data_IF_125063213051
#
_entry.id   IF_125063213051
#
_cell.length_a   1.000
_cell.length_b   1.000
_cell.length_c   1.000
_cell.angle_alpha   90.00
_cell.angle_beta   90.00
_cell.angle_gamma   90.00
#
_symmetry.space_group_name_H-M   'P 1'
#
loop_
_entity.id
_entity.type
_entity.pdbx_description
1 polymer ?
#
# COMPACT_ATOMS: atom_id res chain seq x y z
N UNK A 1 16.23 15.28 -0.74
CA UNK A 1 16.13 16.27 -1.79
C UNK A 1 14.50 16.96 -2.19
N UNK A 2 13.66 15.71 -2.72
CA UNK A 2 12.61 16.06 -2.85
C UNK A 2 11.74 16.42 -1.63
N UNK A 3 11.84 15.89 -0.93
CA UNK A 3 10.56 15.74 0.60
C UNK A 3 11.13 17.20 1.27
N UNK A 4 12.60 18.11 2.07
CA UNK A 4 13.06 18.68 1.65
C UNK A 4 12.81 19.68 1.28
N UNK A 5 12.67 19.90 -0.28
CA UNK A 5 12.25 21.23 -1.20
C UNK A 5 11.04 21.06 -1.02
N UNK A 6 9.81 20.55 -0.46
CA UNK A 6 8.43 20.72 -0.55
C UNK A 6 8.15 20.88 0.75
N UNK A 7 8.74 20.15 1.73
CA UNK A 7 8.15 20.52 3.43
C UNK A 7 9.09 20.91 4.49
N UNK A 8 10.32 21.11 3.79
CA UNK A 8 11.58 21.79 4.96
C UNK A 8 12.30 20.83 5.65
N UNK A 9 11.84 19.89 5.63
CA UNK A 9 12.61 18.76 6.07
C UNK A 9 11.95 17.13 6.02
N UNK A 10 12.79 15.93 6.24
CA UNK A 10 12.66 14.75 5.75
C UNK A 10 12.51 13.67 7.13
N UNK A 11 12.11 12.83 7.27
CA UNK A 11 12.10 11.28 8.28
C UNK A 11 13.65 11.08 7.79
N UNK A 12 14.40 10.62 8.95
CA UNK A 12 15.99 9.84 8.78
C UNK A 12 15.38 8.47 7.82
N UNK A 13 16.70 8.08 7.40
CA UNK A 13 16.38 6.16 7.23
C UNK A 13 17.31 5.65 7.53
N UNK A 14 16.87 4.14 8.17
CA UNK A 14 17.20 3.57 9.21
C UNK A 14 17.08 2.13 8.23
N UNK A 15 18.67 2.01 7.95
CA UNK A 15 18.17 0.43 7.43
C UNK A 15 19.40 -0.79 7.83
N UNK A 16 18.22 -1.71 8.02
CA UNK A 16 18.96 -3.58 8.72
C UNK A 16 18.44 -4.25 7.45
N UNK A 17 19.90 -4.90 7.83
CA UNK A 17 19.81 -6.20 6.89
C UNK A 17 19.70 -7.46 7.49
N UNK A 18 19.34 -8.48 7.53
CA UNK A 18 19.26 -10.14 7.52
C UNK A 18 19.84 -11.11 6.46
N UNK A 19 20.97 -11.10 5.96
CA UNK A 19 20.75 -12.79 4.99
C UNK A 19 20.98 -14.03 5.65
N UNK A 20 20.28 -14.79 5.56
CA UNK A 20 19.87 -15.78 6.02
C UNK A 20 21.25 -17.19 5.06
N UNK A 21 21.44 -16.52 3.71
CA UNK A 21 22.03 -17.47 3.00
C UNK A 21 23.36 -17.65 3.64
N UNK A 22 24.08 -16.35 3.99
CA UNK A 22 25.27 -16.01 4.07
C UNK A 22 25.36 -15.01 5.59
N UNK A 23 25.07 -15.40 6.88
CA UNK A 23 25.64 -14.09 7.89
C UNK A 23 26.62 -13.32 7.48
N UNK A 24 26.29 -11.70 7.92
CA UNK A 24 27.60 -11.00 7.34
C UNK A 24 28.16 -10.62 6.18
N UNK A 25 27.47 -11.00 5.10
CA UNK A 25 27.44 -10.52 3.96
C UNK A 25 26.86 -10.14 3.68
N UNK A 26 26.82 -8.96 2.29
CA UNK A 26 26.17 -7.85 2.07
C UNK A 26 24.93 -8.51 1.39
N UNK A 27 23.87 -8.06 1.19
CA UNK A 27 22.56 -8.62 0.09
C UNK A 27 22.97 -8.40 -1.09
N UNK A 28 22.99 -9.60 -2.19
CA UNK A 28 23.11 -9.07 -2.99
C UNK A 28 21.93 -9.76 -4.27
N UNK A 29 22.01 -9.17 -5.04
CA UNK A 29 20.70 -10.08 -6.42
C UNK A 29 21.09 -9.44 -7.36
N UNK A 30 20.94 -10.79 -8.42
CA UNK A 30 21.16 -10.24 -9.69
C UNK A 30 19.37 -9.84 -10.73
N UNK A 31 19.35 -7.92 -10.55
CA UNK A 31 18.50 -7.66 -10.79
C UNK A 31 18.81 -5.87 -11.58
N UNK A 32 17.49 -6.15 -12.22
CA UNK A 32 17.55 -4.40 -12.78
C UNK A 32 17.67 -3.22 -12.29
N UNK A 33 18.85 -2.41 -11.72
CA UNK A 33 18.88 -1.33 -10.48
C UNK A 33 17.54 -0.67 -10.99
N UNK A 34 17.45 0.20 -12.31
CA UNK A 34 16.31 1.07 -12.16
C UNK A 34 14.80 0.73 -12.19
N UNK A 35 14.90 -0.80 -12.26
CA UNK A 35 12.86 -1.07 -11.56
C UNK A 35 13.54 -0.78 -10.23
N UNK A 36 14.06 -1.62 -9.19
CA UNK A 36 14.13 -1.97 -7.98
C UNK A 36 14.24 -0.14 -7.26
N UNK A 37 15.09 0.86 -7.77
CA UNK A 37 15.39 2.01 -7.80
C UNK A 37 13.74 2.41 -7.90
N UNK A 38 12.79 2.60 -8.81
CA UNK A 38 11.76 3.19 -8.95
C UNK A 38 10.95 2.66 -7.97
N UNK A 39 10.87 1.59 -7.70
CA UNK A 39 9.72 1.48 -6.74
C UNK A 39 10.16 1.52 -5.27
N UNK A 40 11.44 1.41 -4.81
CA UNK A 40 11.55 2.08 -3.69
C UNK A 40 11.27 3.99 -4.16
N UNK A 41 11.91 4.19 -4.76
CA UNK A 41 12.11 5.62 -5.23
C UNK A 41 10.25 6.10 -4.36
N UNK A 42 9.38 5.05 -5.37
CA UNK A 42 7.89 5.68 -4.90
C UNK A 42 7.14 5.17 -3.73
N UNK A 43 7.65 4.57 -2.87
CA UNK A 43 7.87 3.90 -1.38
C UNK A 43 7.97 5.06 -0.46
N UNK A 44 9.51 4.98 -0.31
CA UNK A 44 9.72 5.99 0.27
C UNK A 44 9.06 7.69 0.06
N UNK A 45 8.86 7.79 -1.30
CA UNK A 45 8.27 9.33 -1.24
C UNK A 45 6.75 9.13 -0.43
N UNK A 46 5.87 7.88 -0.77
CA UNK A 46 4.71 8.03 0.37
C UNK A 46 5.30 7.55 1.38
N UNK A 47 6.02 6.97 1.90
CA UNK A 47 6.33 7.22 3.32
C UNK A 47 6.12 8.48 3.70
N UNK A 48 7.54 8.84 3.54
CA UNK A 48 7.98 10.39 4.14
C UNK A 48 6.87 11.69 3.66
N UNK A 49 5.96 11.17 2.74
CA UNK A 49 4.83 12.33 2.76
C UNK A 49 3.78 11.76 4.13
N UNK A 50 3.74 10.80 4.30
CA UNK A 50 2.45 10.25 5.37
C UNK A 50 2.96 10.55 6.79
N UNK A 51 4.38 10.33 6.92
CA UNK A 51 5.33 10.70 7.93
C UNK A 51 5.23 12.44 7.83
N UNK A 52 5.59 13.50 7.48
CA UNK A 52 5.66 14.56 7.47
C UNK A 52 4.68 15.11 7.46
N UNK A 53 3.34 14.93 6.97
CA UNK A 53 1.90 15.80 7.11
C UNK A 53 1.28 15.20 8.19
N UNK A 54 1.69 13.97 9.11
CA UNK A 54 1.04 13.80 10.29
C UNK A 54 1.51 14.56 11.52
N UNK A 55 2.93 14.66 11.37
CA UNK A 55 3.82 15.27 12.61
C UNK A 55 4.50 16.98 12.03
N UNK A 56 4.05 17.60 11.08
CA UNK A 56 4.27 19.07 10.94
C UNK A 56 3.96 19.73 12.06
N UNK A 57 2.70 19.56 12.79
CA UNK A 57 2.30 20.42 13.99
C UNK A 57 2.19 19.46 15.01
N UNK A 58 3.20 18.79 15.27
CA UNK A 58 3.25 18.05 16.10
C UNK A 58 5.03 18.18 16.89
N UNK A 59 4.87 18.22 18.62
CA UNK A 59 6.18 18.60 18.81
C UNK A 59 7.10 17.55 18.83
N UNK A 60 6.64 16.23 18.88
CA UNK A 60 7.77 15.10 18.47
C UNK A 60 8.50 15.11 16.95
N UNK A 61 9.36 15.18 17.22
CA UNK A 61 10.47 15.41 15.72
C UNK A 61 9.67 14.16 14.84
N UNK A 62 10.43 14.08 13.54
CA UNK A 62 9.85 12.81 12.63
C UNK A 62 10.10 11.48 12.96
N UNK A 63 9.46 10.70 13.43
CA UNK A 63 9.94 9.29 13.38
C UNK A 63 10.84 8.82 12.17
N UNK A 64 11.63 7.97 12.08
CA UNK A 64 12.40 7.29 11.08
C UNK A 64 11.72 6.91 10.34
N UNK A 65 12.06 6.63 8.93
CA UNK A 65 11.50 5.40 7.88
C UNK A 65 12.42 4.23 8.22
N UNK A 66 12.23 2.76 8.52
CA UNK A 66 12.45 1.84 8.74
C UNK A 66 12.31 0.80 7.56
N UNK A 67 13.74 0.47 7.56
CA UNK A 67 13.77 -0.55 5.53
C UNK A 67 14.41 -1.80 6.66
N UNK A 68 13.74 -3.04 6.07
CA UNK A 68 14.54 -4.27 6.47
C UNK A 68 14.57 -4.75 5.22
N UNK A 69 15.89 -5.47 5.00
CA UNK A 69 16.23 -5.98 3.61
C UNK A 69 16.60 -7.39 4.00
N UNK A 70 15.94 -8.58 3.95
CA UNK A 70 16.29 -9.93 4.13
C UNK A 70 16.58 -10.99 3.05
N UNK A 71 17.39 -11.49 3.38
CA UNK A 71 17.82 -12.80 2.12
C UNK A 71 17.74 -14.14 2.57
N UNK A 72 16.31 -14.89 1.74
CA UNK A 72 16.05 -16.37 2.20
C UNK A 72 16.82 -17.22 0.90
N UNK A 73 15.88 -18.19 0.97
CA UNK A 73 16.71 -19.05 0.08
C UNK A 73 15.80 -19.10 -1.04
N UNK A 74 14.53 -18.48 -1.52
CA UNK A 74 14.01 -18.44 -2.66
C UNK A 74 13.28 -16.77 -2.96
N UNK A 75 13.09 -16.03 -1.41
CA UNK A 75 12.79 -14.09 -1.75
C UNK A 75 14.03 -13.71 -1.13
N UNK A 76 14.51 -12.55 -1.99
CA UNK A 76 14.77 -11.23 -1.47
C UNK A 76 13.46 -10.44 -0.61
N UNK A 77 12.89 -10.23 0.23
CA UNK A 77 12.33 -9.05 0.43
C UNK A 77 12.52 -7.92 1.52
N UNK A 78 11.80 -6.38 1.46
CA UNK A 78 12.42 -5.39 1.48
C UNK A 78 10.95 -5.07 2.20
N UNK A 79 11.02 -4.73 3.24
CA UNK A 79 10.34 -4.21 3.87
C UNK A 79 10.47 -2.68 4.53
N UNK A 80 9.72 -1.67 3.77
CA UNK A 80 9.58 -0.12 4.13
C UNK A 80 8.60 -0.08 5.51
N UNK A 81 8.69 0.80 6.83
CA UNK A 81 7.41 0.38 7.13
C UNK A 81 8.07 2.55 8.12
N UNK A 82 6.76 2.89 7.83
CA UNK A 82 6.81 4.23 8.42
C UNK A 82 5.25 4.42 9.46
N UNK A 83 5.48 5.76 10.41
CA UNK A 83 4.92 6.15 11.41
C UNK A 83 3.90 7.18 11.14
N UNK A 84 3.51 6.39 9.57
CA UNK A 84 2.62 8.15 8.56
C UNK A 84 1.35 7.72 9.04
N UNK A 85 0.29 7.25 9.85
CA UNK A 85 -0.71 7.40 10.95
C UNK A 85 -1.62 5.95 10.17
N UNK A 86 -1.34 5.45 8.88
CA UNK A 86 -1.77 4.41 8.13
C UNK A 86 -3.05 4.86 7.50
N UNK A 87 -3.23 3.53 6.87
CA UNK A 87 -5.03 3.56 6.27
C UNK A 87 -5.67 2.53 6.24
N UNK A 88 -6.57 2.90 6.88
CA UNK A 88 -8.08 2.38 6.58
C UNK A 88 -8.76 0.51 5.80
N UNK A 89 -8.33 -0.29 6.28
CA UNK A 89 -8.49 -1.55 5.26
C UNK A 89 -9.42 -1.42 4.01
N UNK A 90 -10.44 -0.84 4.28
CA UNK A 90 -11.29 -0.72 3.18
C UNK A 90 -11.03 0.33 2.43
N UNK A 91 -9.98 1.01 2.17
CA UNK A 91 -8.64 1.58 1.40
C UNK A 91 -7.79 0.94 0.75
N UNK A 92 -7.23 0.34 0.95
CA UNK A 92 -5.91 -0.52 0.73
C UNK A 92 -5.70 -0.99 -0.65
N UNK A 93 -6.74 -1.55 -0.88
CA UNK A 93 -7.11 -2.03 -2.51
C UNK A 93 -6.80 -0.98 -3.25
N UNK A 94 -7.61 -0.02 -3.03
CA UNK A 94 -8.12 1.18 -3.72
C UNK A 94 -6.87 2.14 -3.97
N UNK A 95 -6.02 2.02 -3.41
CA UNK A 95 -4.47 2.71 -3.31
C UNK A 95 -3.93 2.06 -4.81
N UNK A 96 -4.35 0.87 -5.06
CA UNK A 96 -3.68 0.08 -6.59
C UNK A 96 -4.76 0.63 -7.78
N UNK A 97 -5.33 1.43 -7.50
CA UNK A 97 -6.21 1.71 -8.45
C UNK A 97 -5.51 3.08 -9.10
N UNK A 98 -5.12 2.47 -10.73
CA UNK A 98 -5.07 3.79 -11.66
C UNK A 98 -5.81 5.43 -11.04
N UNK A 99 -4.99 6.12 -11.03
CA UNK A 99 -5.42 7.73 -11.39
C UNK A 99 -6.29 7.96 -9.26
N UNK A 100 -5.77 7.03 -8.56
CA UNK A 100 -6.57 7.28 -7.11
C UNK A 100 -5.44 7.98 -6.34
N UNK A 101 -5.28 8.72 -5.84
CA UNK A 101 -4.86 9.75 -5.07
C UNK A 101 -5.16 10.43 -3.50
N UNK A 102 -4.60 10.38 -2.68
CA UNK A 102 -5.24 11.19 -1.67
C UNK A 102 -4.65 13.22 -1.57
N UNK A 103 -3.67 13.03 -2.51
CA UNK A 103 -2.98 14.22 -2.72
C UNK A 103 -3.76 14.95 -3.59
N UNK A 104 -3.81 16.82 -3.55
CA UNK A 104 -4.14 17.73 -5.32
C UNK A 104 -3.92 16.93 -6.07
N UNK A 105 -4.69 17.47 -6.92
CA UNK A 105 -3.98 16.84 -8.42
C UNK A 105 -3.08 18.27 -8.88
N UNK A 106 -1.55 17.64 -9.31
CA UNK A 106 -1.08 18.70 -9.63
C UNK A 106 -1.54 19.58 -11.01
N UNK A 107 -1.19 20.25 -10.50
CA UNK A 107 -1.08 21.12 -12.00
C UNK A 107 -0.22 20.96 -13.02
N UNK A 108 -0.40 20.33 -14.39
CA UNK A 108 0.25 20.27 -15.40
C UNK A 108 0.87 21.65 -16.30
N UNK A 109 1.03 22.24 -15.74
CA UNK A 109 1.73 23.79 -16.05
C UNK A 109 3.53 23.44 -15.36
N UNK A 110 4.55 22.97 -16.35
CA UNK A 110 5.57 22.86 -16.43
C UNK A 110 6.47 23.96 -15.07
N UNK A 111 5.93 23.71 -14.29
CA UNK A 111 6.41 24.09 -13.00
C UNK A 111 8.33 23.09 -12.77
N UNK A 112 9.00 23.22 -12.57
CA UNK A 112 10.38 22.96 -11.68
C UNK A 112 10.78 21.91 -10.95
N UNK A 113 9.63 21.73 -10.41
CA UNK A 113 9.62 20.54 -9.16
C UNK A 113 8.68 19.78 -9.62
N UNK A 114 8.81 18.34 -9.59
CA UNK A 114 8.02 17.22 -9.73
C UNK A 114 7.45 17.07 -8.46
N UNK A 115 6.17 17.16 -8.46
CA UNK A 115 5.25 16.92 -7.53
C UNK A 115 5.30 15.81 -6.78
N UNK A 116 5.06 15.79 -5.33
CA UNK A 116 5.64 14.39 -4.83
C UNK A 116 4.76 13.55 -4.66
N UNK A 117 3.41 14.20 -5.19
CA UNK A 117 2.20 12.83 -5.19
C UNK A 117 1.05 13.78 -6.20
N UNK A 118 0.37 12.79 -6.22
CA UNK A 118 -1.07 13.30 -6.93
C UNK A 118 -1.75 13.23 -8.60
N UNK A 119 -0.27 12.22 -8.97
CA UNK A 119 -0.80 11.37 -10.23
C UNK A 119 -1.43 10.01 -10.08
N UNK A 120 -1.43 9.57 -9.15
CA UNK A 120 -1.98 8.08 -8.91
C UNK A 120 -1.46 6.85 -9.81
N UNK A 121 -0.26 6.91 -9.76
CA UNK A 121 0.16 5.71 -10.73
C UNK A 121 1.58 5.11 -10.07
N UNK A 122 1.80 6.01 -9.30
CA UNK A 122 3.48 5.36 -8.18
C UNK A 122 2.81 3.76 -7.70
N UNK A 123 2.16 3.54 -6.63
CA UNK A 123 1.95 2.17 -6.17
C UNK A 123 1.52 1.01 -7.32
N UNK A 124 0.23 1.43 -8.17
CA UNK A 124 -0.17 0.35 -9.40
C UNK A 124 1.29 0.17 -10.18
N UNK A 125 2.55 0.94 -10.77
CA UNK A 125 3.49 1.03 -11.41
C UNK A 125 4.44 0.43 -10.66
N UNK A 126 4.81 0.46 -9.81
CA UNK A 126 5.82 0.14 -8.75
C UNK A 126 5.03 -1.88 -8.50
N UNK A 127 4.40 -2.13 -8.18
CA UNK A 127 3.79 -3.17 -8.24
C UNK A 127 3.99 -3.94 -9.65
N UNK A 128 3.70 -3.50 -10.93
CA UNK A 128 4.51 -3.91 -11.65
C UNK A 128 5.72 -4.52 -12.34
N UNK A 129 6.60 -3.59 -12.03
CA UNK A 129 7.70 -3.46 -11.43
C UNK A 129 7.76 -5.07 -11.12
N UNK A 130 7.41 -5.03 -9.47
CA UNK A 130 7.93 -6.15 -9.20
C UNK A 130 7.22 -7.95 -9.76
N UNK A 131 5.89 -7.24 -10.23
CA UNK A 131 5.46 -8.51 -10.93
C UNK A 131 5.75 -8.91 -11.89
N UNK A 132 6.85 -8.30 -12.65
CA UNK A 132 7.45 -8.43 -13.99
C UNK A 132 8.35 -9.92 -13.79
N UNK A 133 9.17 -9.65 -12.75
CA UNK A 133 9.87 -10.63 -12.96
C UNK A 133 9.52 -11.54 -11.33
N UNK A 134 8.27 -11.99 -11.16
CA UNK A 134 7.71 -13.34 -10.47
C UNK A 134 7.77 -12.49 -8.77
N UNK A 135 7.78 -11.52 -8.69
CA UNK A 135 7.92 -10.61 -7.38
C UNK A 135 6.66 -10.17 -6.85
N UNK A 136 5.89 -9.72 -5.96
CA UNK A 136 4.93 -8.67 -5.74
C UNK A 136 5.38 -7.68 -4.85
N UNK A 137 4.50 -6.53 -4.52
CA UNK A 137 4.70 -5.23 -3.63
C UNK A 137 3.03 -5.47 -3.25
N UNK A 138 3.38 -5.74 -1.95
CA UNK A 138 2.18 -5.90 -0.78
C UNK A 138 2.47 -4.52 0.01
N UNK A 139 1.10 -3.55 0.86
CA UNK A 139 0.81 -3.41 1.41
C UNK A 139 0.07 -3.77 2.97
N UNK A 140 0.77 -3.99 4.28
CA UNK A 140 -0.15 -4.06 5.19
C UNK A 140 -0.37 -2.52 5.75
N UNK A 141 -1.40 -1.75 6.40
CA UNK A 141 -1.87 -1.09 7.10
C UNK A 141 -2.16 -1.11 8.67
N UNK A 142 -1.92 0.00 9.79
CA UNK A 142 -2.39 -0.31 10.71
C UNK A 142 -2.81 1.24 11.33
N UNK A 143 -4.18 1.76 10.78
CA UNK A 143 -4.66 2.68 10.99
C UNK A 143 -4.55 3.20 11.83
N UNK A 144 -4.13 4.06 12.50
CA UNK A 144 -3.63 4.96 13.28
C UNK A 144 -2.38 5.07 14.02
N UNK A 145 -2.05 4.30 13.25
CA UNK A 145 0.21 4.02 13.85
C UNK A 145 1.27 4.29 12.25
N UNK A 146 0.62 3.43 11.24
CA UNK A 146 1.72 3.92 10.35
C UNK A 146 1.03 2.49 9.28
N UNK A 147 2.28 2.21 8.21
CA UNK A 147 2.08 1.06 7.02
C UNK A 147 3.31 0.26 7.02
N UNK A 148 3.20 -0.55 6.02
CA UNK A 148 4.42 -1.68 6.09
C UNK A 148 4.46 -1.55 4.88
N UNK A 149 5.23 -1.46 3.31
CA UNK A 149 5.21 -1.85 2.84
C UNK A 149 6.27 -3.22 1.89
N UNK A 150 5.86 -4.10 1.14
CA UNK A 150 6.74 -5.13 1.38
C UNK A 150 6.74 -4.94 -0.33
N UNK A 151 7.73 -5.31 -0.47
CA UNK A 151 8.47 -5.75 -1.74
C UNK A 151 9.34 -7.28 -1.94
N UNK A 152 8.43 -8.25 -2.39
CA UNK A 152 8.92 -9.25 -2.44
C UNK A 152 9.95 -9.71 -4.26
N UNK A 153 11.24 -9.84 -4.60
CA UNK A 153 11.86 -10.49 -5.82
C UNK A 153 12.46 -12.15 -5.27
N UNK A 154 12.30 -12.64 -6.68
CA UNK A 154 13.40 -13.93 -6.77
C UNK A 154 14.56 -13.90 -6.11
N UNK A 155 15.38 -14.76 -5.34
CA UNK A 155 16.47 -14.74 -5.02
C UNK A 155 17.42 -15.17 -6.05
N UNK A 156 16.90 -16.32 -7.09
CA UNK A 156 17.56 -16.87 -7.86
C UNK A 156 17.06 -16.42 -8.71
N UNK A 157 18.19 -15.99 -10.19
CA UNK A 157 17.94 -15.51 -11.12
C UNK A 157 17.23 -16.23 -12.40
N UNK A 158 17.77 -17.76 -12.17
CA UNK A 158 16.96 -18.66 -12.96
C UNK A 158 15.60 -18.84 -12.51
N UNK A 159 14.52 -18.36 -11.72
CA UNK A 159 13.46 -18.47 -11.36
C UNK A 159 12.49 -17.08 -11.52
N UNK A 160 13.24 -15.63 -12.02
CA UNK A 160 12.96 -14.47 -11.92
C UNK A 160 12.22 -14.46 -13.94
N UNK A 161 12.01 -15.07 -14.51
CA UNK A 161 10.90 -14.92 -15.45
C UNK A 161 9.64 -13.83 -15.83
N UNK A 162 9.80 -13.27 -17.28
CA UNK A 162 9.55 -12.23 -17.09
C UNK A 162 7.82 -12.50 -17.03
N UNK A 163 6.69 -11.93 -16.61
CA UNK A 163 5.30 -12.06 -16.57
C UNK A 163 4.27 -11.21 -17.75
N UNK A 164 4.26 -11.72 -18.56
CA UNK A 164 3.56 -10.85 -20.03
C UNK A 164 2.18 -11.37 -20.23
N UNK A 165 1.52 -9.99 -20.34
CA UNK A 165 0.20 -10.45 -20.99
C UNK A 165 0.03 -11.45 -21.67
N UNK A 166 -1.03 -11.87 -22.40
CA UNK A 166 -0.91 -13.01 -23.09
C UNK A 166 -3.14 -12.63 -23.45
N UNK A 167 -2.74 -12.22 -24.78
CA UNK A 167 -3.94 -12.03 -25.40
C UNK A 167 -4.72 -13.44 -25.59
N UNK A 168 -5.69 -13.96 -25.03
CA UNK A 168 -6.21 -15.36 -25.45
C UNK A 168 -8.19 -15.33 -25.41
N UNK A 169 -8.73 -16.20 -25.14
CA UNK A 169 -10.33 -16.00 -24.97
C UNK A 169 -10.31 -15.80 -23.65
N UNK A 170 -9.50 -15.93 -22.56
CA UNK A 170 -10.28 -15.90 -21.53
C UNK A 170 -9.57 -14.27 -20.64
N UNK A 171 -8.76 -13.93 -21.79
CA UNK A 171 -8.70 -12.61 -21.58
C UNK A 171 -9.18 -11.60 -22.21
N UNK A 172 -10.14 -11.97 -23.53
CA UNK A 172 -11.02 -11.62 -24.03
C UNK A 172 -12.31 -11.54 -22.95
N UNK A 173 -12.41 -12.22 -22.22
CA UNK A 173 -13.54 -12.47 -21.33
C UNK A 173 -13.65 -11.57 -20.68
N UNK A 174 -12.63 -11.10 -19.70
CA UNK A 174 -12.70 -9.82 -18.95
C UNK A 174 -13.05 -8.63 -19.59
N UNK A 175 -13.45 -8.38 -21.04
CA UNK A 175 -13.44 -6.93 -21.81
C UNK A 175 -15.32 -7.19 -21.86
N UNK A 176 -16.09 -7.90 -21.46
CA UNK A 176 -16.87 -8.96 -22.28
C UNK A 176 -17.84 -9.20 -20.51
N UNK A 177 -17.64 -8.95 -19.82
CA UNK A 177 -18.17 -9.22 -18.52
C UNK A 177 -19.27 -8.07 -18.53
N UNK A 178 -20.56 -8.74 -18.34
CA UNK A 178 -21.66 -7.61 -17.76
C UNK A 178 -21.93 -7.54 -16.09
N UNK A 179 -22.39 -6.82 -15.84
CA UNK A 179 -22.76 -6.53 -14.29
C UNK A 179 -23.54 -8.15 -13.75
N UNK A 180 -22.69 -8.76 -12.75
CA UNK A 180 -23.47 -10.02 -12.05
C UNK A 180 -23.67 -9.40 -10.75
N UNK A 181 -24.87 -10.12 -10.19
CA UNK A 181 -25.65 -10.33 -8.80
C UNK A 181 -24.29 -10.13 -7.71
N UNK A 182 -23.73 -9.52 -6.90
CA UNK A 182 -22.75 -10.14 -6.03
C UNK A 182 -23.05 -11.23 -5.06
N UNK A 183 -22.14 -11.77 -5.00
CA UNK A 183 -21.83 -13.62 -4.71
C UNK A 183 -22.29 -13.29 -3.04
N UNK A 184 -22.39 -11.88 -2.40
CA UNK A 184 -22.54 -12.03 -0.77
C UNK A 184 -23.55 -10.78 -0.41
N UNK A 185 -24.25 -10.89 0.53
CA UNK A 185 -25.02 -9.81 0.78
C UNK A 185 -24.80 -8.81 1.40
N UNK A 186 -25.44 -7.60 0.49
CA UNK A 186 -25.00 -6.53 0.74
C UNK A 186 -26.10 -5.71 1.88
N UNK A 187 -25.45 -5.05 3.30
CA UNK A 187 -26.89 -4.77 3.92
C UNK A 187 -27.59 -3.35 3.21
N UNK A 188 -28.75 -2.90 3.66
CA UNK A 188 -29.58 -1.59 3.20
C UNK A 188 -28.50 -0.71 3.80
N UNK A 189 -28.63 0.92 3.33
CA UNK A 189 -27.95 1.67 3.48
C UNK A 189 -29.10 2.03 4.73
N UNK A 190 -29.83 1.77 4.96
CA UNK A 190 -31.42 2.28 5.70
C UNK A 190 -31.17 1.20 6.69
N UNK A 191 -30.38 0.60 7.58
CA UNK A 191 -30.92 -0.96 8.32
C UNK A 191 -32.15 -0.53 9.56
N UNK A 192 -33.06 -1.57 8.97
CA UNK A 192 -33.97 -1.32 10.47
C UNK A 192 -33.72 -1.23 11.58
N UNK A 193 -34.53 -0.26 12.11
CA UNK A 193 -34.02 0.12 13.57
C UNK A 193 -34.58 -0.90 14.62
N UNK A 194 -33.86 -1.66 15.39
CA UNK A 194 -34.39 -3.09 16.37
C UNK A 194 -35.34 -2.65 17.60
N UNK A 195 -34.43 -1.45 17.99
CA UNK A 195 -34.39 -0.81 19.37
C UNK A 195 -36.24 -0.90 19.53
N UNK A 196 -36.97 -0.05 18.73
CA UNK A 196 -38.62 -0.28 18.50
C UNK A 196 -39.27 -1.60 19.11
N UNK A 197 -38.54 -2.76 18.61
CA UNK A 197 -38.97 -4.13 18.41
C UNK A 197 -38.94 -4.55 19.94
N UNK A 198 -37.64 -4.43 20.38
CA UNK A 198 -37.66 -4.82 22.01
C UNK A 198 -38.51 -4.10 23.50
N UNK A 199 -38.78 -2.87 23.03
CA UNK A 199 -40.07 -2.06 24.15
C UNK A 199 -41.19 -2.38 23.54
N UNK A 200 -41.70 -3.20 22.79
CA UNK A 200 -42.59 -3.38 22.22
C UNK A 200 -43.30 -5.12 23.42
N UNK A 201 -42.04 -5.80 22.71
CA UNK A 201 -41.96 -7.10 23.99
C UNK A 201 -41.93 -7.62 25.09
N UNK A 202 -41.26 -5.88 25.73
CA UNK A 202 -40.74 -5.79 27.08
C UNK A 202 -42.38 -5.08 28.01
N UNK A 203 -43.09 -4.57 26.72
CA UNK A 203 -44.91 -4.14 27.36
C UNK A 203 -45.32 -5.15 27.11
N UNK A 204 -45.41 -6.05 26.26
CA UNK A 204 -45.99 -7.36 26.40
C UNK A 204 -45.94 -8.31 27.69
N UNK A 205 -44.82 -8.24 28.07
CA UNK A 205 -44.03 -9.12 29.29
C UNK A 205 -44.52 -8.69 30.87
N UNK A 206 -44.74 -7.14 30.82
CA UNK A 206 -44.79 -5.90 31.85
C UNK A 206 -46.59 -6.32 32.09
N UNK A 207 -47.33 -6.85 30.95
CA UNK A 207 -48.68 -7.12 30.95
C UNK A 207 -49.02 -8.29 31.13
N UNK A 208 -48.71 -9.06 31.07
CA UNK A 208 -48.73 -10.84 31.00
C UNK A 208 -48.78 -10.75 32.88
N UNK A 209 -47.94 -10.26 33.53
CA UNK A 209 -48.15 -10.38 34.99
C UNK A 209 -49.25 -9.82 36.00
N UNK A 210 -50.18 -10.45 35.69
CA UNK A 210 -51.25 -9.57 36.54
C UNK A 210 -52.28 -11.19 36.51
#
# INVERSE_FOLDING_TARGET
MLCEQYYLGAPELEVEEFNAKAPNKPIQVVYVPSHLFHMLFELFKNSMRATVELYEDRKEGYPSVKTLVTLGKEDLSIKISDLGGGVPLRKIDRLFNYMYSTAPRPSLEPTRAAPLAGFGYGLPISRLYARYFQGDLKLYSMEGVGTDAVIYLKALSSESFERLPVFNKSAWRHYKTMPEADDWSNPSSEPRDASKYKAKQDKIKTNRTF
#
